data_IF_310147584478
#
_entry.id   IF_310147584478
#
_cell.length_a   1.000
_cell.length_b   1.000
_cell.length_c   1.000
_cell.angle_alpha   90.00
_cell.angle_beta   90.00
_cell.angle_gamma   90.00
#
_symmetry.space_group_name_H-M   'P 1'
#
loop_
_entity.id
_entity.type
_entity.pdbx_description
1 polymer ?
#
# COMPACT_ATOMS: atom_id res chain seq x y z
N UNK A 1 -4.34 40.80 51.68
CA UNK A 1 -4.91 41.50 50.32
C UNK A 1 -3.87 40.41 49.33
N UNK A 2 -4.36 39.11 48.21
CA UNK A 2 -3.98 38.20 47.98
C UNK A 2 -4.21 38.46 46.95
N UNK A 3 -2.73 39.55 45.82
CA UNK A 3 -2.83 39.86 44.75
C UNK A 3 -3.24 38.59 43.61
N UNK A 4 -4.17 38.01 43.22
CA UNK A 4 -4.20 36.93 41.42
C UNK A 4 -3.42 37.41 41.00
N UNK A 5 -2.36 36.57 40.10
CA UNK A 5 -1.43 37.25 39.25
C UNK A 5 -2.18 36.97 38.03
N UNK A 6 -3.44 37.36 37.26
CA UNK A 6 -3.63 37.39 35.81
C UNK A 6 -3.15 37.59 34.72
N UNK A 7 -1.92 37.83 35.28
CA UNK A 7 -1.44 38.05 33.75
C UNK A 7 -0.40 37.04 33.33
N UNK A 8 -0.41 35.51 34.00
CA UNK A 8 0.46 34.50 33.11
C UNK A 8 -0.05 33.48 33.14
N UNK A 9 -1.60 34.15 32.73
CA UNK A 9 -2.38 33.21 32.28
C UNK A 9 -2.96 33.69 31.19
N UNK A 10 -2.98 34.63 31.00
CA UNK A 10 -3.55 35.46 29.28
C UNK A 10 -1.80 34.98 28.56
N UNK A 11 -0.61 35.67 29.18
CA UNK A 11 0.16 35.21 28.47
C UNK A 11 0.40 33.54 27.89
N UNK A 12 0.41 32.97 29.10
CA UNK A 12 -0.32 30.92 28.47
C UNK A 12 -0.92 30.77 27.67
N UNK A 13 -2.07 31.44 27.24
CA UNK A 13 -3.08 31.37 25.99
C UNK A 13 -2.54 32.26 25.21
N UNK A 14 -1.78 33.16 24.74
CA UNK A 14 -1.46 34.01 23.75
C UNK A 14 -0.16 33.56 23.19
N UNK A 15 0.29 32.33 23.63
CA UNK A 15 1.70 32.21 23.49
C UNK A 15 1.55 30.94 22.74
N UNK A 16 -0.10 29.84 23.39
CA UNK A 16 -0.24 28.63 22.56
C UNK A 16 -1.35 28.99 21.76
N UNK A 17 -1.53 30.29 21.71
CA UNK A 17 -2.42 30.99 19.91
C UNK A 17 -1.76 31.43 19.34
N UNK A 18 -0.30 31.30 18.95
CA UNK A 18 0.61 31.52 17.80
C UNK A 18 1.69 30.54 17.20
N UNK A 19 1.33 29.08 17.76
CA UNK A 19 2.62 28.47 16.83
C UNK A 19 2.18 26.70 16.78
N UNK A 20 0.92 26.58 16.82
CA UNK A 20 0.88 25.11 16.65
C UNK A 20 -0.83 24.95 16.02
N UNK A 21 -0.31 25.34 14.72
CA UNK A 21 -1.09 24.19 13.53
C UNK A 21 -0.54 23.30 13.80
N UNK A 22 -1.06 22.02 14.83
CA UNK A 22 -0.67 20.88 14.19
C UNK A 22 -1.58 20.28 12.99
N UNK A 23 -0.16 20.27 11.95
CA UNK A 23 -0.28 19.81 10.61
C UNK A 23 -1.12 18.18 10.59
N UNK A 24 -2.23 18.26 10.31
CA UNK A 24 -2.50 16.73 9.88
C UNK A 24 -1.55 16.43 9.43
N UNK A 25 -0.74 15.01 10.19
CA UNK A 25 0.08 14.35 9.40
C UNK A 25 -0.69 13.16 8.73
N UNK A 26 0.03 13.34 7.53
CA UNK A 26 -0.56 11.84 6.42
C UNK A 26 0.07 11.13 6.81
N UNK A 27 -0.45 10.00 7.72
CA UNK A 27 0.04 8.49 8.65
C UNK A 27 1.21 8.05 7.23
N UNK A 28 0.48 8.15 5.94
CA UNK A 28 1.13 7.38 5.18
C UNK A 28 0.98 7.84 3.59
N UNK A 29 1.79 7.24 2.68
CA UNK A 29 1.10 7.32 1.25
C UNK A 29 1.80 6.27 0.33
N UNK A 30 1.41 5.18 -0.17
CA UNK A 30 1.85 4.63 -1.48
C UNK A 30 1.84 4.48 -2.53
N UNK A 31 2.71 4.17 -3.67
CA UNK A 31 2.31 4.45 -4.79
C UNK A 31 3.12 2.87 -5.38
N UNK A 32 2.20 2.45 -6.64
CA UNK A 32 2.37 1.72 -7.37
C UNK A 32 3.25 1.78 -8.68
N UNK A 33 3.82 1.31 -9.01
CA UNK A 33 4.59 1.30 -10.33
C UNK A 33 4.57 0.31 -11.07
N UNK A 34 4.24 -0.02 -12.22
CA UNK A 34 3.64 -1.77 -13.24
C UNK A 34 4.80 -1.19 -13.92
N UNK A 35 5.49 -2.87 -14.44
CA UNK A 35 6.67 -2.40 -15.78
C UNK A 35 6.29 -3.94 -16.39
N UNK A 36 5.64 -4.01 -17.59
CA UNK A 36 5.50 -5.12 -18.72
C UNK A 36 6.87 -6.08 -18.64
N UNK A 37 7.64 -6.71 -18.82
CA UNK A 37 8.84 -7.35 -19.29
C UNK A 37 10.42 -6.47 -18.94
N UNK A 38 10.13 -6.33 -17.69
CA UNK A 38 10.97 -5.42 -16.75
C UNK A 38 12.35 -6.25 -17.19
N UNK A 39 13.42 -5.22 -17.78
CA UNK A 39 14.75 -5.94 -18.33
C UNK A 39 14.78 -6.64 -19.45
N UNK A 40 13.50 -6.83 -20.03
CA UNK A 40 13.61 -7.76 -21.68
C UNK A 40 13.54 -6.66 -22.63
N UNK A 41 13.89 -7.18 -23.83
CA UNK A 41 14.16 -5.89 -25.18
C UNK A 41 12.37 -5.71 -25.57
N UNK A 42 11.35 -5.97 -24.94
CA UNK A 42 10.11 -5.56 -24.91
C UNK A 42 9.49 -5.09 -23.80
N UNK A 43 10.43 -4.49 -23.27
CA UNK A 43 10.14 -3.85 -21.63
C UNK A 43 8.78 -2.57 -22.04
N UNK A 44 7.87 -2.43 -21.18
CA UNK A 44 6.94 -1.48 -21.53
C UNK A 44 6.73 -0.97 -19.99
N UNK A 45 6.54 -0.15 -19.29
CA UNK A 45 6.31 1.03 -18.01
C UNK A 45 4.55 0.98 -18.61
N UNK A 46 4.11 0.43 -17.72
CA UNK A 46 2.12 0.71 -17.87
C UNK A 46 2.04 1.68 -16.83
N UNK A 47 2.54 1.79 -15.99
CA UNK A 47 2.04 3.08 -14.81
C UNK A 47 3.41 3.06 -13.65
N UNK A 48 3.71 4.55 -13.87
CA UNK A 48 4.26 5.12 -12.69
C UNK A 48 4.50 5.67 -11.53
N UNK A 49 4.55 5.34 -10.13
CA UNK A 49 4.11 5.96 -9.29
C UNK A 49 2.84 6.63 -8.75
N UNK A 50 2.02 5.89 -9.00
CA UNK A 50 0.54 5.91 -9.73
C UNK A 50 -0.23 6.14 -7.83
N UNK A 51 -0.81 6.76 -7.61
CA UNK A 51 -1.19 6.84 -5.94
C UNK A 51 -2.39 5.60 -5.61
N UNK A 52 -2.25 5.01 -4.30
CA UNK A 52 -3.21 4.02 -4.03
C UNK A 52 -3.88 4.18 -3.27
N UNK A 53 -5.16 3.78 -3.10
CA UNK A 53 -5.65 3.84 -1.68
C UNK A 53 -5.66 2.93 -0.26
N UNK A 54 -5.39 3.34 0.89
CA UNK A 54 -4.93 2.53 2.01
C UNK A 54 -6.71 2.65 2.34
N UNK A 55 -7.25 1.20 2.48
CA UNK A 55 -8.30 0.64 3.08
C UNK A 55 -8.25 1.04 4.59
N UNK A 56 -9.73 0.96 4.87
CA UNK A 56 -9.86 1.15 6.77
C UNK A 56 -9.40 -0.13 7.51
N UNK A 57 -9.47 -1.22 6.58
CA UNK A 57 -8.82 -2.74 6.99
C UNK A 57 -7.51 -2.44 6.95
N UNK A 58 -6.86 -1.94 6.26
CA UNK A 58 -5.53 -1.43 6.06
C UNK A 58 -5.10 -0.70 7.25
N UNK A 59 -5.89 0.29 7.33
CA UNK A 59 -5.56 1.73 8.69
C UNK A 59 -5.48 1.03 9.82
N UNK A 60 -6.86 -0.05 10.55
CA UNK A 60 -7.24 -0.17 11.30
C UNK A 60 -5.69 -1.09 11.77
N UNK A 61 -5.57 -2.51 10.62
CA UNK A 61 -4.18 -2.92 10.83
C UNK A 61 -2.96 -2.41 11.01
N UNK A 62 -2.62 -1.41 10.59
CA UNK A 62 -1.31 -1.10 10.46
C UNK A 62 -1.14 -0.08 12.06
N UNK A 63 -1.96 0.24 12.35
CA UNK A 63 -2.66 0.93 13.67
C UNK A 63 -2.45 0.26 14.60
N UNK A 64 -2.45 -1.23 14.35
CA UNK A 64 -2.66 -2.36 15.48
C UNK A 64 -1.12 -3.06 15.76
N UNK A 65 -0.87 -2.74 14.49
CA UNK A 65 0.71 -3.56 13.96
C UNK A 65 2.00 -2.13 14.69
N UNK A 66 1.39 -1.54 14.93
CA UNK A 66 2.33 -0.22 15.44
C UNK A 66 2.08 0.22 17.12
N UNK A 67 1.15 0.33 17.43
CA UNK A 67 0.50 0.70 19.01
C UNK A 67 0.34 -0.64 19.68
N UNK A 68 -0.28 -1.85 19.42
CA UNK A 68 -0.70 -2.64 20.20
C UNK A 68 0.21 -3.63 20.16
N UNK A 69 0.68 -4.36 19.31
CA UNK A 69 1.26 -5.36 19.40
C UNK A 69 0.66 -7.14 19.38
N UNK A 70 -0.44 -6.72 18.89
CA UNK A 70 -0.89 -8.44 18.54
C UNK A 70 0.09 -9.80 17.86
N UNK A 71 0.67 -10.22 18.86
CA UNK A 71 1.80 -11.23 18.12
C UNK A 71 1.20 -12.60 17.74
N UNK A 72 -0.33 -12.55 17.42
CA UNK A 72 -0.89 -13.31 16.59
C UNK A 72 -0.77 -12.88 14.95
N UNK A 73 -0.53 -11.24 15.11
CA UNK A 73 -0.79 -11.39 13.17
C UNK A 73 0.54 -11.31 12.73
N UNK A 74 0.77 -12.38 11.87
CA UNK A 74 2.20 -12.89 11.75
C UNK A 74 2.48 -12.18 10.16
N UNK A 75 2.69 -11.18 9.94
CA UNK A 75 3.51 -11.01 8.49
C UNK A 75 2.95 -9.94 7.83
N UNK A 76 3.82 -8.72 7.49
CA UNK A 76 4.15 -7.25 7.02
C UNK A 76 3.31 -7.57 5.65
N UNK A 77 2.72 -6.25 5.42
CA UNK A 77 2.13 -6.50 3.79
C UNK A 77 2.94 -6.95 2.70
N UNK A 78 3.08 -7.92 2.40
CA UNK A 78 3.88 -8.11 1.54
C UNK A 78 3.33 -9.12 0.35
N UNK A 79 1.71 -9.35 0.31
CA UNK A 79 1.86 -9.99 -0.54
C UNK A 79 0.49 -9.36 -2.18
N UNK A 80 1.07 -9.73 -2.85
CA UNK A 80 0.89 -8.76 -3.89
C UNK A 80 -0.55 -9.49 -4.61
N UNK A 81 -1.43 -8.69 -5.14
CA UNK A 81 -2.18 -9.65 -5.75
C UNK A 81 -2.70 -8.61 -7.30
N UNK A 82 -3.23 -9.61 -7.96
CA UNK A 82 -3.46 -8.81 -9.40
C UNK A 82 -5.16 -8.87 -9.80
N UNK A 83 -5.81 -8.41 -10.97
CA UNK A 83 -7.04 -8.38 -11.27
C UNK A 83 -7.35 -7.64 -12.39
N UNK A 84 -7.75 -8.52 -13.23
CA UNK A 84 -8.32 -8.32 -14.85
C UNK A 84 -9.81 -7.47 -14.81
N UNK A 85 -10.49 -7.59 -13.78
CA UNK A 85 -12.20 -6.60 -13.14
C UNK A 85 -11.86 -5.34 -13.95
N UNK A 86 -12.75 -4.97 -14.65
CA UNK A 86 -12.75 -4.10 -15.40
C UNK A 86 -13.88 -2.52 -14.65
N UNK A 87 -14.45 -3.09 -13.50
CA UNK A 87 -15.37 -2.74 -13.04
C UNK A 87 -14.79 -2.28 -11.62
N UNK A 88 -13.59 -3.19 -11.09
CA UNK A 88 -13.25 -3.02 -9.43
C UNK A 88 -12.57 -1.55 -9.75
N UNK A 89 -13.23 -0.34 -8.66
CA UNK A 89 -12.81 0.96 -8.72
C UNK A 89 -11.73 1.20 -7.41
N UNK A 90 -10.67 0.64 -6.69
CA UNK A 90 -10.10 0.64 -5.46
C UNK A 90 -10.64 2.25 -4.48
N UNK A 91 -11.70 1.59 -3.60
CA UNK A 91 -12.12 2.59 -2.52
C UNK A 91 -11.15 1.80 -1.12
N UNK A 92 -11.54 3.44 -0.10
CA UNK A 92 -11.44 3.28 1.47
C UNK A 92 -12.00 1.82 2.19
N UNK A 93 -13.44 2.00 1.56
CA UNK A 93 -14.38 0.96 2.27
C UNK A 93 -14.27 -0.58 1.91
N UNK A 94 -13.25 -1.00 0.73
CA UNK A 94 -12.79 -2.16 0.17
C UNK A 94 -12.02 -2.88 1.47
N UNK A 95 -12.60 -4.12 1.52
CA UNK A 95 -11.66 -5.44 1.85
C UNK A 95 -11.53 -6.57 1.49
N UNK A 96 -10.69 -7.60 2.52
CA UNK A 96 -10.42 -8.70 1.78
C UNK A 96 -11.89 -9.56 0.72
N UNK A 97 -12.74 -9.52 1.16
CA UNK A 97 -13.80 -10.62 0.83
C UNK A 97 -14.18 -9.19 -0.85
N UNK A 98 -14.03 -8.17 -0.95
CA UNK A 98 -14.48 -7.37 -1.92
C UNK A 98 -13.60 -7.68 -3.34
N UNK A 99 -11.97 -8.18 -2.75
CA UNK A 99 -10.71 -8.22 -3.38
C UNK A 99 -10.75 -9.37 -4.12
N UNK A 100 -11.18 -10.55 -3.20
CA UNK A 100 -11.02 -12.04 -3.23
C UNK A 100 -12.00 -12.46 -4.43
N UNK A 101 -12.94 -11.32 -3.97
CA UNK A 101 -14.04 -11.69 -5.20
C UNK A 101 -13.80 -11.30 -6.97
N UNK A 102 -12.58 -10.46 -6.97
CA UNK A 102 -12.53 -10.31 -8.11
C UNK A 102 -10.85 -10.71 -8.51
N UNK A 103 -10.11 -10.85 -7.80
CA UNK A 103 -8.32 -11.71 -7.79
C UNK A 103 -8.35 -12.53 -8.61
N UNK A 104 -7.77 -12.16 -9.33
CA UNK A 104 -6.83 -12.91 -10.62
C UNK A 104 -6.20 -14.36 -9.71
N UNK A 105 -6.31 -15.91 -10.21
CA UNK A 105 -6.17 -16.82 -9.52
C UNK A 105 -5.79 -17.78 -10.40
N UNK A 106 -5.16 -17.72 -11.39
CA UNK A 106 -4.91 -18.75 -13.14
C UNK A 106 -3.25 -18.49 -13.28
N UNK A 107 -3.10 -18.89 -14.16
CA UNK A 107 -2.17 -18.80 -15.21
C UNK A 107 -0.95 -18.27 -14.70
N UNK A 108 -0.50 -18.14 -13.25
CA UNK A 108 0.81 -17.42 -12.90
C UNK A 108 0.64 -16.34 -12.38
N UNK A 109 -0.77 -15.97 -12.04
CA UNK A 109 -1.28 -14.41 -12.02
C UNK A 109 -1.50 -14.65 -10.18
N UNK A 110 -1.19 -15.86 -9.59
CA UNK A 110 -1.86 -15.56 -8.27
C UNK A 110 -1.35 -15.21 -7.21
N UNK A 111 -1.90 -14.18 -6.38
CA UNK A 111 -1.23 -13.81 -5.35
C UNK A 111 -0.09 -14.34 -4.78
N UNK A 112 1.03 -13.85 -4.50
CA UNK A 112 1.94 -14.05 -4.14
C UNK A 112 3.03 -13.42 -3.35
N UNK A 113 3.46 -13.71 -2.30
CA UNK A 113 4.89 -13.28 -1.37
C UNK A 113 5.79 -12.41 -2.61
N UNK A 114 6.01 -11.28 -2.55
CA UNK A 114 7.05 -10.12 -2.59
C UNK A 114 8.23 -11.14 -3.05
N UNK A 115 9.20 -10.73 -3.99
CA UNK A 115 10.34 -11.40 -4.24
C UNK A 115 11.54 -10.47 -3.64
N UNK A 116 11.28 -9.33 -3.19
CA UNK A 116 11.77 -8.34 -2.53
C UNK A 116 11.23 -7.46 -1.73
N UNK A 117 11.51 -7.60 -0.32
CA UNK A 117 10.94 -6.24 0.38
C UNK A 117 12.24 -5.58 1.17
N UNK A 118 12.44 -4.28 0.73
CA UNK A 118 13.14 -3.51 1.47
C UNK A 118 12.94 -2.23 2.49
N UNK A 119 13.20 -2.39 3.47
CA UNK A 119 12.93 -1.11 4.54
C UNK A 119 13.89 0.06 4.62
N UNK A 120 14.12 1.48 4.55
CA UNK A 120 14.64 2.02 4.18
C UNK A 120 14.49 3.24 5.41
N UNK A 121 15.02 3.29 6.37
CA UNK A 121 15.05 4.10 7.72
C UNK A 121 15.43 5.46 6.91
N UNK A 122 14.35 6.08 7.18
CA UNK A 122 14.45 7.88 6.78
C UNK A 122 15.93 7.99 7.46
N UNK A 123 17.02 8.54 7.68
CA UNK A 123 18.31 8.88 7.66
C UNK A 123 18.40 10.34 6.82
N UNK A 124 17.59 11.08 7.73
CA UNK A 124 17.83 12.81 7.58
C UNK A 124 16.72 13.31 8.39
N UNK A 125 16.82 14.28 8.46
CA UNK A 125 15.99 15.53 9.12
C UNK A 125 14.55 15.56 8.82
N UNK A 126 14.13 14.88 7.90
CA UNK A 126 12.72 14.54 7.31
C UNK A 126 12.38 13.60 8.13
N UNK A 127 12.43 12.55 8.76
CA UNK A 127 12.26 11.08 9.39
C UNK A 127 11.07 10.62 8.37
N UNK A 128 11.54 10.68 7.51
CA UNK A 128 10.30 9.78 6.13
C UNK A 128 11.28 8.12 6.63
N UNK A 129 10.20 7.44 6.65
CA UNK A 129 10.24 5.84 6.55
C UNK A 129 10.10 5.29 4.69
N UNK A 130 10.48 4.47 4.15
CA UNK A 130 10.06 4.05 3.15
C UNK A 130 9.96 2.41 3.21
N UNK A 131 8.91 1.92 2.47
CA UNK A 131 8.82 0.35 2.08
C UNK A 131 9.34 0.25 0.54
N UNK A 132 10.09 -0.52 -0.16
CA UNK A 132 9.87 -0.93 -1.34
C UNK A 132 9.45 -2.46 -1.33
N UNK A 133 8.51 -2.60 -1.68
CA UNK A 133 7.85 -4.36 -2.24
C UNK A 133 7.87 -4.63 -3.70
N UNK A 134 8.10 -5.66 -4.38
CA UNK A 134 8.69 -5.99 -5.18
C UNK A 134 8.38 -7.21 -5.75
N UNK A 135 7.15 -7.43 -6.80
CA UNK A 135 7.01 -8.85 -7.28
C UNK A 135 6.79 -9.05 -8.37
N UNK A 136 7.41 -10.25 -9.19
CA UNK A 136 7.45 -9.75 -11.01
C UNK A 136 6.43 -10.83 -10.64
N UNK A 137 5.33 -11.13 -11.70
CA UNK A 137 4.55 -12.46 -11.79
C UNK A 137 5.07 -12.84 -13.48
N UNK A 138 5.22 -14.34 -13.64
CA UNK A 138 4.59 -14.84 -14.78
C UNK A 138 3.53 -15.02 -15.52
N UNK A 139 3.06 -15.26 -16.23
CA UNK A 139 1.70 -15.86 -17.13
C UNK A 139 2.62 -16.70 -17.95
N UNK A 140 1.90 -18.12 -17.01
CA UNK A 140 2.50 -19.09 -17.25
C UNK A 140 1.47 -20.31 -17.98
N UNK A 141 0.54 -20.10 -18.23
CA UNK A 141 -0.46 -21.50 -18.35
C UNK A 141 -1.42 -20.87 -19.89
N UNK A 142 -1.45 -19.80 -19.90
CA UNK A 142 -2.13 -18.82 -20.82
C UNK A 142 -2.40 -17.62 -21.14
N UNK A 143 -2.92 -16.70 -21.69
CA UNK A 143 -2.99 -15.39 -22.35
C UNK A 143 -3.97 -14.60 -21.20
N UNK A 144 -3.58 -13.63 -20.40
CA UNK A 144 -4.65 -13.02 -19.64
C UNK A 144 -4.51 -11.88 -20.09
N UNK A 145 -5.98 -11.57 -20.77
CA UNK A 145 -6.46 -10.26 -21.15
C UNK A 145 -6.60 -9.27 -19.81
N UNK A 146 -6.32 -7.61 -20.30
CA UNK A 146 -7.13 -6.86 -19.39
C UNK A 146 -6.30 -6.73 -18.03
N UNK A 147 -5.66 -6.86 -17.43
CA UNK A 147 -5.06 -7.17 -15.99
C UNK A 147 -4.79 -5.78 -15.71
N UNK A 148 -5.53 -5.03 -14.95
CA UNK A 148 -5.11 -3.44 -14.19
C UNK A 148 -5.54 -3.30 -12.85
N UNK A 149 -5.51 -3.91 -11.88
CA UNK A 149 -5.69 -3.46 -10.65
C UNK A 149 -4.40 -4.37 -9.43
N UNK A 150 -3.72 -3.92 -8.90
CA UNK A 150 -3.44 -4.31 -7.91
C UNK A 150 -3.27 -4.19 -6.42
N UNK A 151 -2.85 -5.30 -5.63
CA UNK A 151 -3.06 -4.81 -4.05
C UNK A 151 -2.01 -5.36 -3.25
N UNK A 152 -2.02 -4.67 -2.16
CA UNK A 152 -1.02 -5.25 -1.41
C UNK A 152 -1.79 -6.20 0.06
N UNK A 153 -1.60 -7.13 0.04
CA UNK A 153 -1.98 -7.96 1.39
C UNK A 153 -0.97 -8.42 2.23
N UNK A 154 -1.12 -8.62 3.67
CA UNK A 154 -0.53 -8.84 4.78
C UNK A 154 -0.60 -10.72 4.75
N UNK A 155 -1.37 -11.21 3.87
CA UNK A 155 -1.02 -13.02 3.83
C UNK A 155 -1.90 -13.24 2.40
N UNK A 156 -1.63 -14.83 2.12
CA UNK A 156 -1.62 -15.30 1.44
C UNK A 156 -3.57 -15.45 1.00
N UNK A 157 -4.34 -15.78 -0.08
CA UNK A 157 -5.57 -16.43 -0.13
C UNK A 157 -6.28 -16.93 0.78
N UNK A 158 -5.03 -17.94 0.85
CA UNK A 158 -5.30 -19.26 1.45
C UNK A 158 -5.62 -19.29 3.07
N UNK A 159 -5.12 -18.16 3.69
CA UNK A 159 -5.08 -18.07 5.58
C UNK A 159 -6.78 -17.53 5.92
N UNK A 160 -7.58 -17.06 5.09
CA UNK A 160 -9.18 -16.34 5.71
C UNK A 160 -8.64 -15.62 6.72
N UNK A 161 -7.46 -15.22 6.84
CA UNK A 161 -7.35 -14.03 7.91
C UNK A 161 -6.51 -13.17 6.89
N UNK A 162 -6.06 -13.11 5.35
CA UNK A 162 -5.70 -11.64 4.78
C UNK A 162 -6.49 -10.32 5.35
N UNK A 163 -5.95 -9.07 4.66
CA UNK A 163 -6.19 -8.11 5.00
C UNK A 163 -5.48 -7.64 4.10
N UNK A 164 -6.86 -6.29 3.10
CA UNK A 164 -6.66 -5.94 2.07
C UNK A 164 -5.64 -4.61 2.51
N UNK A 165 -4.07 -4.55 2.27
CA UNK A 165 -3.88 -2.97 2.97
C UNK A 165 -4.01 -1.64 1.91
N UNK A 166 -3.62 -1.88 0.72
CA UNK A 166 -3.93 -1.07 -0.54
C UNK A 166 -4.16 -1.60 -1.51
N UNK A 167 -4.95 -1.34 -2.18
CA UNK A 167 -5.39 -1.01 -3.85
C UNK A 167 -4.88 0.12 -4.27
N UNK A 168 -4.71 -0.30 -6.20
CA UNK A 168 -4.22 0.61 -7.10
C UNK A 168 -4.77 0.44 -8.42
N UNK A 169 -5.19 0.85 -9.04
CA UNK A 169 -5.52 0.73 -10.69
C UNK A 169 -4.58 1.18 -11.53
N UNK A 170 -4.19 0.38 -12.60
CA UNK A 170 -3.28 0.70 -13.58
C UNK A 170 -4.01 0.90 -14.84
N UNK A 171 -3.10 1.21 -15.84
CA UNK A 171 -3.81 0.65 -17.71
C UNK A 171 -4.07 -0.64 -17.54
N UNK A 172 -4.82 -0.70 -18.34
CA UNK A 172 -5.02 -2.00 -18.57
C UNK A 172 -3.47 -2.62 -19.53
N UNK A 173 -3.15 -4.22 -19.38
CA UNK A 173 -2.45 -4.79 -19.98
C UNK A 173 -2.43 -6.06 -20.54
N UNK A 174 -2.56 -6.39 -21.31
CA UNK A 174 -2.35 -8.14 -21.78
C UNK A 174 -1.16 -8.76 -21.58
N UNK A 175 -1.12 -9.89 -21.24
CA UNK A 175 -0.25 -10.58 -21.29
C UNK A 175 -0.26 -12.22 -21.96
N UNK A 176 0.61 -12.26 -22.79
CA UNK A 176 1.10 -13.35 -23.55
C UNK A 176 1.30 -14.46 -22.37
N UNK A 177 1.59 -15.75 -23.12
CA UNK A 177 2.92 -16.78 -21.98
C UNK A 177 4.16 -16.30 -22.62
N UNK A 178 4.76 -16.46 -21.07
CA UNK A 178 6.16 -15.89 -20.99
C UNK A 178 6.26 -14.10 -20.85
N UNK A 179 5.26 -13.14 -21.31
CA UNK A 179 5.33 -12.44 -20.29
C UNK A 179 5.30 -12.24 -18.75
N UNK A 180 6.18 -11.37 -18.01
CA UNK A 180 6.80 -10.75 -16.74
C UNK A 180 5.61 -9.38 -16.78
N UNK A 181 5.02 -9.48 -14.98
CA UNK A 181 4.90 -8.29 -15.00
C UNK A 181 5.11 -8.05 -13.64
N UNK A 182 5.92 -7.06 -13.57
CA UNK A 182 6.98 -6.64 -12.64
C UNK A 182 5.96 -5.51 -11.81
N UNK A 183 5.82 -5.55 -10.81
CA UNK A 183 4.73 -4.85 -9.62
C UNK A 183 5.28 -4.27 -8.47
N UNK A 184 5.60 -2.98 -8.64
CA UNK A 184 6.45 -2.44 -7.30
C UNK A 184 5.57 -1.62 -6.48
N UNK A 185 5.48 -1.98 -4.77
CA UNK A 185 4.80 -0.43 -4.13
C UNK A 185 5.89 0.02 -3.28
N UNK A 186 5.58 1.19 -3.20
CA UNK A 186 6.34 1.90 -2.39
C UNK A 186 5.46 2.95 -1.57
N UNK A 187 5.79 1.89 -0.10
CA UNK A 187 4.93 3.01 1.28
C UNK A 187 6.01 4.07 1.93
N UNK A 188 5.28 4.98 1.88
CA UNK A 188 6.10 6.43 2.83
C UNK A 188 5.31 6.27 3.90
N UNK A 189 5.78 6.35 5.12
CA UNK A 189 5.16 7.13 6.40
C UNK A 189 6.53 8.14 6.74
N UNK A 190 5.42 9.18 7.42
CA UNK A 190 6.17 10.80 7.65
C UNK A 190 5.52 11.17 9.08
#
# INVERSE_FOLDING_TARGET
>A
MITENTTRDEQLNTKLSKNSTIKESQFGSGYLTVIKNAGKSNEEVICKDVHNVLTAEGTAWVHDQCYIDNSGQTGGARYIGLSNDGSFTPDRDDDRASWEAVEENSNGLVRANADSAVFNAGVSSTYIATSTIVKTFTCDTGAVAGIRVSSLLNNTRASGTSILVHSATFTSVDLEVDDTLQVTWVITLY
#
